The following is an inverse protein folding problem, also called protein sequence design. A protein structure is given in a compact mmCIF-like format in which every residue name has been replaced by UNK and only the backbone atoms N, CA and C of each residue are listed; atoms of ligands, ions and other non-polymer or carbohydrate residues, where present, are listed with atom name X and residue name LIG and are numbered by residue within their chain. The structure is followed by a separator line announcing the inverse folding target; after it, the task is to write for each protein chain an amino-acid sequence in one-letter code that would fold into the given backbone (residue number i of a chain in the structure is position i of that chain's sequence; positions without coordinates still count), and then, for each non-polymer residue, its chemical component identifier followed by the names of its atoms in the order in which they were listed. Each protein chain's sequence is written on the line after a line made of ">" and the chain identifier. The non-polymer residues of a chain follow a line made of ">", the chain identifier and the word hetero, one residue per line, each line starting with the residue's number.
data_IF_230916471303
#
_entry.id   IF_230916471303
#
_cell.length_a   1.000
_cell.length_b   1.000
_cell.length_c   1.000
_cell.angle_alpha   90.00
_cell.angle_beta   90.00
_cell.angle_gamma   90.00
#
_symmetry.space_group_name_H-M   'P 1'
#
loop_
_entity.id
_entity.type
_entity.pdbx_description
1 polymer ?
#
# COMPACT_ATOMS: atom_id res chain seq x y z
N UNK A 1 9.60 16.17 -45.17
CA UNK A 1 9.38 16.04 -43.75
C UNK A 1 8.37 14.96 -43.73
N UNK A 2 9.17 13.54 -43.63
CA UNK A 2 8.11 12.91 -43.30
C UNK A 2 6.81 12.53 -42.37
N UNK A 3 5.35 12.93 -42.22
CA UNK A 3 4.57 12.68 -41.27
C UNK A 3 4.76 11.31 -40.26
N UNK A 4 5.17 10.82 -40.60
CA UNK A 4 5.40 9.40 -39.75
C UNK A 4 6.77 9.35 -38.89
N UNK A 5 7.67 9.93 -39.29
CA UNK A 5 8.75 10.36 -38.55
C UNK A 5 8.50 11.81 -37.40
N UNK A 6 7.39 12.73 -38.17
CA UNK A 6 7.62 13.87 -37.09
C UNK A 6 6.26 13.07 -35.73
N UNK A 7 5.44 12.18 -36.10
CA UNK A 7 4.89 11.67 -34.90
C UNK A 7 5.47 10.74 -34.47
N UNK A 8 6.59 10.05 -34.14
CA UNK A 8 7.33 9.00 -33.16
C UNK A 8 8.36 9.81 -33.23
N UNK A 9 8.77 10.94 -33.00
CA UNK A 9 9.63 11.75 -32.88
C UNK A 9 8.99 12.60 -31.64
N UNK A 10 7.78 13.31 -31.93
CA UNK A 10 6.66 14.36 -30.93
C UNK A 10 6.12 13.23 -30.04
N UNK A 11 5.51 12.27 -30.52
CA UNK A 11 5.42 11.00 -29.15
C UNK A 11 6.75 10.19 -28.50
N UNK A 12 8.00 10.43 -28.62
CA UNK A 12 8.89 9.57 -27.80
C UNK A 12 9.62 10.90 -26.66
N UNK A 13 9.38 12.53 -27.37
CA UNK A 13 9.91 13.43 -26.94
C UNK A 13 8.92 13.85 -25.43
N UNK A 14 7.53 13.04 -25.69
CA UNK A 14 6.51 13.58 -24.87
C UNK A 14 6.58 12.18 -23.62
N UNK A 15 6.66 11.01 -24.37
CA UNK A 15 6.56 10.19 -23.10
C UNK A 15 7.99 10.10 -22.05
N UNK A 16 8.98 10.79 -22.63
CA UNK A 16 9.92 11.31 -21.85
C UNK A 16 10.08 12.04 -20.71
N UNK A 17 9.10 13.04 -21.02
CA UNK A 17 9.07 13.97 -20.04
C UNK A 17 7.39 13.51 -19.08
N UNK A 18 6.92 12.46 -19.36
CA UNK A 18 5.98 11.94 -18.69
C UNK A 18 6.39 10.79 -17.60
N UNK A 19 7.53 10.14 -18.22
CA UNK A 19 8.24 9.21 -17.42
C UNK A 19 8.89 9.87 -16.11
N UNK A 20 8.97 10.75 -16.06
CA UNK A 20 10.34 11.82 -15.28
C UNK A 20 9.37 12.01 -14.28
N UNK A 21 8.13 12.21 -14.37
CA UNK A 21 6.80 12.68 -13.16
C UNK A 21 5.76 11.67 -12.63
N UNK A 22 5.78 10.51 -13.82
CA UNK A 22 5.42 8.96 -13.18
C UNK A 22 6.42 8.17 -12.17
N UNK A 23 7.38 8.43 -12.03
CA UNK A 23 8.78 7.70 -11.19
C UNK A 23 8.66 8.45 -9.84
N UNK A 24 8.47 9.12 -9.44
CA UNK A 24 7.99 9.79 -7.70
C UNK A 24 6.96 9.17 -7.02
N UNK A 25 6.89 7.86 -6.37
CA UNK A 25 5.65 8.06 -5.18
C UNK A 25 6.06 9.36 -4.48
N UNK A 26 5.33 9.93 -4.12
CA UNK A 26 5.28 11.65 -3.34
C UNK A 26 5.02 10.00 -2.45
N UNK A 27 6.09 9.80 -1.23
CA UNK A 27 5.81 9.40 -0.13
C UNK A 27 4.73 10.37 0.47
N UNK A 28 3.02 9.87 0.90
CA UNK A 28 2.23 10.78 1.42
C UNK A 28 2.75 10.52 2.72
N UNK A 29 2.46 11.76 3.28
CA UNK A 29 2.90 12.06 5.04
C UNK A 29 2.72 10.84 5.30
N UNK A 30 2.87 10.12 6.40
CA UNK A 30 2.23 9.13 7.30
C UNK A 30 1.24 9.56 7.73
N UNK A 31 -0.18 9.32 7.37
CA UNK A 31 -1.52 9.75 7.72
C UNK A 31 -1.54 9.87 9.33
N UNK A 32 -1.22 10.32 9.96
CA UNK A 32 -0.92 11.04 11.43
C UNK A 32 -2.56 10.98 12.19
N UNK A 33 -2.99 9.81 12.84
CA UNK A 33 -4.04 9.96 13.63
C UNK A 33 -4.63 11.26 14.33
N UNK A 34 -5.33 12.20 14.48
CA UNK A 34 -5.78 13.20 14.88
C UNK A 34 -6.12 13.63 16.50
N UNK A 35 -6.48 12.06 16.82
CA UNK A 35 -6.94 11.75 17.99
C UNK A 35 -6.14 11.86 19.09
N UNK A 36 -6.36 12.89 20.39
CA UNK A 36 -5.29 12.79 21.73
C UNK A 36 -5.83 11.81 22.72
N UNK A 37 -6.92 10.91 22.90
CA UNK A 37 -6.57 10.12 23.44
C UNK A 37 -7.68 8.47 22.55
N UNK A 38 -7.50 7.55 22.29
CA UNK A 38 -7.94 6.56 21.96
C UNK A 38 -8.24 5.63 22.90
N UNK A 39 -9.45 4.68 23.66
CA UNK A 39 -10.16 3.91 24.61
C UNK A 39 -10.50 2.86 23.56
N UNK A 40 -9.83 1.63 23.37
CA UNK A 40 -10.24 0.31 23.18
C UNK A 40 -10.97 -0.58 24.13
N UNK A 41 -12.28 -0.73 24.07
CA UNK A 41 -12.60 -1.83 24.81
C UNK A 41 -13.11 -3.12 24.65
N UNK A 42 -12.77 -4.22 25.07
CA UNK A 42 -12.96 -5.63 25.07
C UNK A 42 -14.15 -6.08 25.84
N UNK A 43 -15.26 -6.67 25.21
CA UNK A 43 -15.74 -7.59 25.72
C UNK A 43 -15.86 -9.39 25.90
N UNK A 44 -16.41 -9.73 26.58
CA UNK A 44 -16.57 -11.09 27.24
C UNK A 44 -16.16 -11.67 25.35
N UNK A 45 -15.44 -12.40 25.55
CA UNK A 45 -14.26 -13.08 24.65
C UNK A 45 -13.03 -12.17 23.80
N UNK A 46 -12.73 -10.65 24.52
CA UNK A 46 -11.59 -10.70 24.73
C UNK A 46 -11.39 -10.07 23.11
N UNK A 47 -10.26 -9.85 22.60
CA UNK A 47 -9.84 -9.36 20.80
C UNK A 47 -10.10 -10.52 20.12
N UNK A 48 -11.25 -10.56 19.34
CA UNK A 48 -11.71 -11.96 18.98
C UNK A 48 -10.91 -11.83 17.12
N UNK A 49 -10.81 -10.67 17.31
CA UNK A 49 -9.75 -10.77 15.94
C UNK A 49 -7.75 -10.21 16.30
N UNK A 50 -6.91 -11.31 16.84
CA UNK A 50 -5.77 -10.46 16.98
C UNK A 50 -4.96 -10.12 15.29
N UNK A 51 -6.17 -10.55 14.59
CA UNK A 51 -5.37 -10.65 13.23
C UNK A 51 -6.04 -9.02 12.66
N UNK A 52 -6.30 -8.17 13.18
CA UNK A 52 -7.27 -6.82 12.64
C UNK A 52 -6.10 -5.74 12.95
N UNK A 53 -5.37 -5.98 14.38
CA UNK A 53 -4.99 -4.53 14.48
C UNK A 53 -3.28 -4.60 13.83
N UNK A 54 -2.70 -5.02 12.71
CA UNK A 54 -1.85 -4.73 12.43
C UNK A 54 -1.64 -5.53 10.93
N UNK A 55 -1.08 -5.15 9.44
CA UNK A 55 -0.85 -6.69 8.93
C UNK A 55 0.37 -7.22 9.13
N UNK A 56 0.31 -8.45 10.33
CA UNK A 56 1.23 -9.27 10.43
C UNK A 56 1.21 -10.15 9.76
N UNK A 57 2.45 -10.79 9.20
CA UNK A 57 2.98 -11.78 8.08
C UNK A 57 2.07 -12.89 8.43
N UNK A 58 1.70 -13.33 7.16
CA UNK A 58 0.56 -14.51 7.36
C UNK A 58 1.74 -15.81 8.17
N UNK A 59 0.91 -16.39 8.75
CA UNK A 59 1.12 -17.29 9.73
C UNK A 59 1.13 -18.82 8.57
N UNK A 60 1.27 -19.91 9.76
CA UNK A 60 0.66 -21.72 8.94
C UNK A 60 0.30 -21.98 10.62
N UNK A 61 -0.75 -22.49 10.78
CA UNK A 61 -1.31 -23.51 12.07
C UNK A 61 -0.48 -24.64 12.32
N UNK A 62 -0.91 -25.31 11.39
CA UNK A 62 -0.22 -26.39 10.37
C UNK A 62 1.14 -27.09 10.54
N UNK A 63 2.30 -25.75 10.28
CA UNK A 63 3.62 -25.75 11.26
C UNK A 63 3.68 -24.86 12.20
N UNK A 64 3.06 -24.65 12.92
CA UNK A 64 3.15 -23.58 14.42
C UNK A 64 3.71 -22.63 13.86
N UNK A 65 3.96 -21.74 12.45
CA UNK A 65 4.98 -20.75 12.37
C UNK A 65 3.65 -19.40 12.90
N UNK A 66 3.69 -18.76 14.02
CA UNK A 66 2.88 -17.24 14.04
C UNK A 66 2.81 -16.74 13.10
N UNK A 67 1.53 -15.98 13.12
CA UNK A 67 1.28 -14.91 12.23
C UNK A 67 -0.13 -14.94 12.00
N UNK A 68 -0.60 -13.74 11.17
CA UNK A 68 -2.21 -13.77 10.95
C UNK A 68 -2.83 -14.57 10.19
N UNK A 69 -4.12 -15.44 10.11
CA UNK A 69 -4.44 -16.66 9.54
C UNK A 69 -4.94 -15.52 7.68
N UNK A 70 -4.87 -14.66 7.70
CA UNK A 70 -4.95 -13.78 6.62
C UNK A 70 -3.92 -13.34 6.06
N UNK A 71 -3.97 -13.29 5.10
CA UNK A 71 -2.61 -12.10 4.27
C UNK A 71 -3.27 -10.83 4.56
N UNK A 72 -1.88 -9.88 4.49
CA UNK A 72 -2.08 -8.96 4.76
C UNK A 72 -2.82 -7.81 3.84
N UNK A 73 -3.61 -7.03 4.43
CA UNK A 73 -4.05 -6.13 3.21
C UNK A 73 -2.95 -5.05 3.27
N UNK A 74 -2.99 -4.88 1.72
CA UNK A 74 -2.16 -3.65 0.89
C UNK A 74 -1.89 -2.44 1.55
N UNK A 75 -1.65 -1.73 2.16
CA UNK A 75 -1.94 -0.42 2.65
C UNK A 75 -0.51 0.30 2.39
N UNK A 76 -0.88 1.33 1.81
CA UNK A 76 0.27 2.36 0.76
C UNK A 76 1.29 2.74 1.18
#
# INVERSE_FOLDING_TARGET
>A
MDRRQFICTTASLASAAALSSLSRPTLAAPLRGTAEHVISIWLGGGMGAIDTFDPKRRGDATKKQAGSYYEAIDTA
#
